data_IF_660934444226
#
_entry.id   IF_660934444226
#
_cell.length_a   1.000
_cell.length_b   1.000
_cell.length_c   1.000
_cell.angle_alpha   90.00
_cell.angle_beta   90.00
_cell.angle_gamma   90.00
#
_symmetry.space_group_name_H-M   'P 1'
#
loop_
_entity.id
_entity.type
_entity.pdbx_description
1 polymer ?
#
# COMPACT_ATOMS: atom_id res chain seq x y z
N UNK A 1 -18.35 -18.86 18.03
CA UNK A 1 -17.30 -19.56 17.13
C UNK A 1 -17.48 -18.96 15.28
N UNK A 2 -16.70 -18.28 14.74
CA UNK A 2 -16.42 -17.95 13.49
C UNK A 2 -15.89 -19.12 12.63
N UNK A 3 -16.76 -19.72 11.67
CA UNK A 3 -16.31 -20.53 11.39
C UNK A 3 -15.62 -20.11 9.95
N UNK A 4 -14.38 -20.49 9.44
CA UNK A 4 -13.22 -20.04 8.90
C UNK A 4 -14.16 -19.83 7.15
N UNK A 5 -14.97 -20.53 6.55
CA UNK A 5 -15.88 -19.47 5.27
C UNK A 5 -16.36 -18.47 5.55
N UNK A 6 -16.91 -18.29 6.38
CA UNK A 6 -17.41 -16.84 7.13
C UNK A 6 -16.23 -16.19 6.79
N UNK A 7 -15.23 -16.24 7.37
CA UNK A 7 -13.90 -14.88 7.27
C UNK A 7 -13.52 -15.17 5.65
N UNK A 8 -13.30 -15.96 4.71
CA UNK A 8 -13.20 -15.77 3.27
C UNK A 8 -14.34 -14.76 2.81
N UNK A 9 -15.82 -15.44 3.58
CA UNK A 9 -17.27 -14.47 2.50
C UNK A 9 -16.68 -13.06 3.04
N UNK A 10 -16.93 -12.72 4.12
CA UNK A 10 -16.27 -11.48 3.99
C UNK A 10 -15.28 -10.91 3.90
N UNK A 11 -14.04 -11.67 3.94
CA UNK A 11 -13.16 -10.90 3.21
C UNK A 11 -13.50 -10.48 1.53
N UNK A 12 -14.13 -11.64 0.64
CA UNK A 12 -14.56 -11.70 -0.92
C UNK A 12 -15.65 -10.51 -0.92
N UNK A 13 -16.46 -10.31 0.04
CA UNK A 13 -17.38 -9.56 0.09
C UNK A 13 -16.98 -8.54 0.42
N UNK A 14 -15.47 -7.99 1.39
CA UNK A 14 -14.71 -6.43 1.43
C UNK A 14 -14.76 -6.17 0.07
N UNK A 15 -13.24 -6.62 -0.35
CA UNK A 15 -12.75 -6.99 -1.57
C UNK A 15 -13.56 -6.50 -2.68
N UNK A 16 -14.75 -7.36 -3.32
CA UNK A 16 -15.85 -6.86 -3.43
C UNK A 16 -16.70 -5.48 -3.57
N UNK A 17 -16.91 -4.89 -2.27
CA UNK A 17 -17.17 -4.11 -2.14
C UNK A 17 -16.04 -2.62 -2.45
N UNK A 18 -14.99 -2.79 -2.01
CA UNK A 18 -13.71 -2.02 -2.21
C UNK A 18 -13.84 -2.16 -4.17
N UNK A 19 -14.10 -3.08 -5.03
CA UNK A 19 -13.67 -2.98 -6.28
C UNK A 19 -15.44 -2.05 -6.69
N UNK A 20 -16.59 -2.04 -6.38
CA UNK A 20 -17.70 -1.26 -6.96
C UNK A 20 -17.39 0.31 -6.01
N UNK A 21 -17.10 0.24 -5.14
CA UNK A 21 -16.53 2.10 -4.53
C UNK A 21 -15.22 2.32 -6.22
N UNK A 22 -14.35 1.60 -6.45
CA UNK A 22 -13.40 1.97 -7.19
C UNK A 22 -13.61 2.56 -8.85
N UNK A 23 -14.66 1.19 -9.13
CA UNK A 23 -15.37 1.44 -9.96
C UNK A 23 -16.40 2.59 -10.68
N UNK A 24 -17.00 2.67 -9.59
CA UNK A 24 -17.74 4.36 -9.39
C UNK A 24 -17.20 5.49 -9.14
N UNK A 25 -15.92 5.02 -8.72
CA UNK A 25 -14.88 6.25 -8.45
C UNK A 25 -14.66 6.79 -9.47
N UNK A 26 -14.25 5.91 -10.66
CA UNK A 26 -13.79 6.47 -11.75
C UNK A 26 -14.94 7.10 -12.81
N UNK A 27 -16.06 6.48 -12.82
CA UNK A 27 -17.17 6.68 -13.70
C UNK A 27 -17.59 8.03 -13.30
N UNK A 28 -17.68 8.86 -11.73
CA UNK A 28 -17.87 9.96 -11.24
C UNK A 28 -16.72 10.88 -11.59
N UNK A 29 -15.03 10.19 -11.73
CA UNK A 29 -14.30 11.40 -12.17
C UNK A 29 -14.42 12.08 -13.29
N UNK A 30 -14.89 11.17 -14.67
CA UNK A 30 -15.22 11.75 -15.51
C UNK A 30 -16.30 12.93 -15.23
N UNK A 31 -17.20 13.48 -14.70
CA UNK A 31 -18.18 13.93 -14.65
C UNK A 31 -17.78 15.15 -13.87
N UNK A 32 -16.66 15.57 -13.52
CA UNK A 32 -15.87 16.68 -12.83
C UNK A 32 -16.13 17.13 -11.52
N UNK A 33 -14.81 16.72 -10.67
CA UNK A 33 -14.35 16.81 -9.29
C UNK A 33 -15.05 18.06 -8.47
N UNK A 34 -15.73 18.85 -8.36
CA UNK A 34 -15.88 20.15 -7.26
C UNK A 34 -14.69 19.88 -6.22
N UNK A 35 -14.18 21.52 -5.72
CA UNK A 35 -12.78 21.51 -5.23
C UNK A 35 -12.51 20.88 -4.01
N UNK A 36 -13.61 20.44 -2.67
CA UNK A 36 -13.65 20.17 -1.82
C UNK A 36 -13.42 18.83 -1.41
N UNK A 37 -13.71 18.05 -2.94
CA UNK A 37 -13.29 16.36 -2.73
C UNK A 37 -11.96 16.21 -3.05
N UNK A 38 -11.28 16.92 -3.38
CA UNK A 38 -9.82 16.88 -3.79
C UNK A 38 -8.86 17.26 -2.48
N UNK A 39 -9.44 18.05 -1.73
CA UNK A 39 -9.08 18.32 -0.28
C UNK A 39 -8.71 17.04 0.63
N UNK A 40 -10.03 16.28 0.56
CA UNK A 40 -10.67 15.28 0.94
C UNK A 40 -9.48 14.10 0.43
N UNK A 41 -9.46 13.80 -0.40
CA UNK A 41 -8.99 12.62 -1.22
C UNK A 41 -7.24 12.43 -1.06
N UNK A 42 -6.41 13.53 -1.46
CA UNK A 42 -4.95 14.27 -0.63
C UNK A 42 -4.35 13.34 0.59
N UNK A 43 -5.25 13.77 1.76
CA UNK A 43 -5.01 13.17 3.20
C UNK A 43 -5.25 11.58 3.20
N UNK A 44 -6.34 11.56 2.53
CA UNK A 44 -6.88 10.04 2.69
C UNK A 44 -5.70 8.75 1.78
N UNK A 45 -5.27 9.56 0.83
CA UNK A 45 -4.37 8.52 -0.08
C UNK A 45 -3.05 8.28 0.82
N UNK A 46 -2.86 9.59 1.94
CA UNK A 46 -1.63 9.29 2.83
C UNK A 46 -1.50 8.32 3.74
N UNK A 47 -3.27 7.74 3.87
CA UNK A 47 -3.64 6.30 4.98
C UNK A 47 -2.62 5.36 3.95
N UNK A 48 -2.43 5.31 3.21
CA UNK A 48 -1.46 4.11 2.54
C UNK A 48 -0.06 3.56 3.27
N UNK A 49 0.09 4.78 4.33
CA UNK A 49 1.26 4.46 5.57
C UNK A 49 0.74 3.39 6.04
N UNK A 50 -0.17 3.46 6.93
CA UNK A 50 -0.90 2.32 8.09
C UNK A 50 -1.18 1.15 7.50
N UNK A 51 0.11 0.41 6.89
CA UNK A 51 -0.12 -0.76 6.52
C UNK A 51 -0.41 -1.96 7.74
N UNK A 52 -0.02 -3.36 7.51
CA UNK A 52 -0.52 -4.27 8.54
C UNK A 52 1.14 -4.46 8.72
N UNK A 53 1.88 -3.97 8.44
CA UNK A 53 3.17 -4.23 8.95
C UNK A 53 3.00 -2.99 10.26
N UNK A 54 2.56 -1.39 10.13
CA UNK A 54 2.47 -0.93 11.22
C UNK A 54 1.70 -1.34 12.39
N UNK A 55 0.46 -1.70 11.95
CA UNK A 55 -0.39 -2.70 12.63
C UNK A 55 0.20 -3.48 13.92
N UNK A 56 0.70 -4.40 13.10
CA UNK A 56 0.94 -5.73 13.84
C UNK A 56 2.66 -5.02 14.53
N UNK A 57 3.32 -4.57 13.93
CA UNK A 57 4.69 -3.46 14.40
C UNK A 57 4.32 -2.94 15.79
N UNK A 58 3.26 -1.80 15.64
CA UNK A 58 2.65 -1.60 16.80
C UNK A 58 1.80 -2.27 17.99
N UNK A 59 1.44 -3.27 17.69
CA UNK A 59 0.69 -3.60 18.88
C UNK A 59 2.03 -4.91 19.39
N UNK A 60 2.40 -5.18 18.77
CA UNK A 60 3.80 -6.03 19.21
C UNK A 60 4.85 -4.96 20.19
N UNK A 61 4.84 -3.78 19.64
CA UNK A 61 5.76 -2.71 20.30
C UNK A 61 4.78 -1.93 21.83
N UNK A 62 3.79 -2.39 21.88
CA UNK A 62 2.94 -1.81 22.59
C UNK A 62 2.74 -2.67 23.56
N UNK A 63 2.84 -3.75 23.18
CA UNK A 63 3.31 -5.10 24.61
C UNK A 63 4.14 -5.80 24.80
N UNK A 64 5.09 -4.32 23.97
CA UNK A 64 6.65 -5.34 25.03
C UNK A 64 6.86 -3.81 25.82
N UNK A 65 7.14 -2.90 24.95
CA UNK A 65 7.99 -1.65 25.31
C UNK A 65 6.40 -0.18 25.69
N UNK A 66 5.53 -0.59 25.71
CA UNK A 66 3.89 0.23 25.87
C UNK A 66 4.13 1.44 25.02
N UNK A 67 4.63 2.75 25.34
CA UNK A 67 4.05 3.84 24.07
C UNK A 67 4.84 3.98 23.17
N UNK A 68 6.16 3.62 23.08
CA UNK A 68 7.23 3.74 22.04
C UNK A 68 6.48 3.59 20.57
N UNK A 69 5.35 3.01 20.35
CA UNK A 69 4.76 2.68 19.30
C UNK A 69 4.30 4.35 18.38
N UNK A 70 4.39 4.86 19.14
CA UNK A 70 3.90 6.36 19.26
C UNK A 70 4.44 7.08 18.32
N UNK A 71 5.67 6.73 18.39
CA UNK A 71 7.34 7.34 18.06
C UNK A 71 7.23 7.17 16.44
N UNK A 72 6.81 6.19 15.99
CA UNK A 72 6.39 5.68 14.65
C UNK A 72 5.18 6.34 14.07
N UNK A 73 4.31 7.49 14.25
CA UNK A 73 3.09 7.88 13.99
C UNK A 73 3.70 9.55 14.00
N UNK A 74 4.19 9.87 15.03
CA UNK A 74 4.61 11.43 15.06
C UNK A 74 5.90 11.55 14.31
N UNK A 75 6.78 10.59 13.79
CA UNK A 75 7.94 10.90 13.49
C UNK A 75 7.51 11.47 11.91
N UNK A 76 6.64 11.02 11.16
CA UNK A 76 6.36 11.89 9.83
C UNK A 76 5.08 12.86 9.81
N UNK A 77 4.43 12.90 10.97
CA UNK A 77 3.50 14.06 11.44
C UNK A 77 4.38 14.91 11.56
N UNK A 78 5.68 15.07 12.34
CA UNK A 78 6.39 16.11 12.13
C UNK A 78 7.44 16.50 11.18
N UNK A 79 7.74 15.23 10.35
CA UNK A 79 8.06 15.08 9.16
C UNK A 79 7.34 16.14 8.04
N UNK A 80 6.02 15.41 8.10
CA UNK A 80 5.21 16.96 7.38
C UNK A 80 5.51 17.94 7.33
N UNK A 81 4.98 17.87 8.90
CA UNK A 81 4.74 19.25 9.74
C UNK A 81 6.00 20.82 9.12
N UNK A 82 6.89 20.00 9.44
CA UNK A 82 8.78 21.31 9.44
C UNK A 82 9.31 20.84 8.04
N UNK A 83 9.04 19.97 7.16
CA UNK A 83 9.76 19.77 5.75
C UNK A 83 8.98 19.99 4.80
N UNK A 84 7.44 20.85 5.18
CA UNK A 84 6.77 21.03 4.47
C UNK A 84 6.80 21.84 2.92
N UNK A 85 7.92 22.76 3.37
CA UNK A 85 8.39 23.98 2.22
C UNK A 85 8.89 22.55 1.52
N UNK A 86 9.82 21.93 1.86
CA UNK A 86 11.22 20.68 1.38
C UNK A 86 10.13 19.78 0.46
N UNK A 87 8.84 19.33 0.89
CA UNK A 87 8.05 18.80 0.10
C UNK A 87 7.60 19.46 -0.59
N UNK A 88 6.88 20.76 -0.33
CA UNK A 88 6.44 21.26 -2.24
C UNK A 88 7.44 21.64 -2.84
N UNK A 89 8.35 22.11 -2.43
CA UNK A 89 9.93 22.13 -3.91
C UNK A 89 10.09 20.92 -4.46
N UNK A 90 9.74 19.52 -3.58
CA UNK A 90 10.22 18.20 -4.55
C UNK A 90 8.82 17.89 -5.28
N UNK A 91 7.80 18.39 -4.87
CA UNK A 91 6.71 18.22 -5.77
C UNK A 91 6.64 19.09 -6.89
N UNK A 92 6.96 20.61 -6.79
CA UNK A 92 7.17 21.60 -7.66
C UNK A 92 8.04 20.70 -8.89
N UNK A 93 9.10 20.36 -8.52
CA UNK A 93 10.27 20.10 -9.32
C UNK A 93 10.00 18.58 -10.34
N UNK A 94 9.14 17.83 -9.60
CA UNK A 94 8.88 16.35 -9.83
C UNK A 94 8.16 17.06 -11.30
N UNK A 95 7.27 17.75 -11.40
CA UNK A 95 5.93 18.61 -12.25
C UNK A 95 6.84 18.98 -13.50
N UNK A 96 7.76 19.85 -13.07
CA UNK A 96 8.21 20.99 -14.22
C UNK A 96 9.26 19.88 -14.45
N UNK A 97 9.60 18.89 -14.78
CA UNK A 97 10.28 17.81 -14.62
C UNK A 97 9.89 17.03 -15.65
N UNK A 98 8.47 15.96 -15.44
CA UNK A 98 7.52 15.71 -15.85
C UNK A 98 8.08 13.76 -15.51
N UNK A 99 8.84 13.82 -14.00
CA UNK A 99 9.42 12.99 -13.27
C UNK A 99 7.80 11.64 -12.93
N UNK A 100 8.24 11.12 -12.77
CA UNK A 100 6.66 10.10 -12.62
C UNK A 100 7.33 8.82 -11.40
N UNK A 101 8.56 8.82 -11.02
CA UNK A 101 8.70 7.93 -10.39
C UNK A 101 10.39 8.27 -9.21
N UNK A 102 10.71 7.47 -8.66
CA UNK A 102 12.12 8.34 -7.96
C UNK A 102 13.56 8.03 -8.40
N UNK A 103 14.00 6.58 -9.44
CA UNK A 103 14.70 6.49 -9.54
C UNK A 103 14.73 7.94 -10.76
N UNK A 104 13.44 8.35 -11.45
CA UNK A 104 13.69 9.13 -12.35
C UNK A 104 14.16 10.74 -11.37
N UNK A 105 13.71 10.60 -10.50
CA UNK A 105 13.56 12.21 -9.55
C UNK A 105 14.73 12.13 -9.29
N UNK A 106 15.68 10.76 -9.00
CA UNK A 106 17.19 11.06 -8.63
C UNK A 106 18.14 10.69 -9.93
N UNK A 107 17.58 10.29 -11.02
CA UNK A 107 18.84 10.22 -12.14
C UNK A 107 18.75 12.11 -13.12
N UNK A 108 17.29 12.99 -12.89
CA UNK A 108 17.38 14.26 -13.33
C UNK A 108 18.34 15.08 -12.40
N UNK A 109 18.48 14.42 -10.80
CA UNK A 109 20.12 15.41 -9.89
C UNK A 109 21.13 15.16 -11.37
N UNK A 110 21.57 13.92 -11.71
CA UNK A 110 22.76 13.16 -12.14
C UNK A 110 22.99 13.75 -13.93
N UNK A 111 21.83 14.69 -14.53
CA UNK A 111 21.86 15.01 -16.04
C UNK A 111 21.03 13.93 -16.76
N UNK A 112 20.01 13.36 -15.95
CA UNK A 112 19.29 12.26 -16.48
C UNK A 112 19.76 10.93 -17.10
N UNK A 113 20.59 10.42 -16.32
CA UNK A 113 21.89 9.54 -17.30
C UNK A 113 20.62 8.10 -16.36
N UNK A 114 20.77 7.29 -17.24
CA UNK A 114 19.52 6.17 -17.65
C UNK A 114 20.67 5.38 -16.48
N UNK A 115 21.67 5.24 -16.40
CA UNK A 115 22.54 4.04 -15.74
C UNK A 115 22.50 4.39 -14.25
N UNK A 116 21.89 5.60 -13.95
CA UNK A 116 21.30 6.33 -12.24
C UNK A 116 20.36 5.82 -12.04
N UNK A 117 19.44 6.05 -12.88
CA UNK A 117 17.65 5.29 -13.17
C UNK A 117 18.09 3.73 -12.68
N UNK A 118 18.55 3.25 -13.23
CA UNK A 118 18.35 1.78 -13.12
C UNK A 118 18.87 1.13 -11.98
N UNK A 119 20.10 1.78 -11.82
CA UNK A 119 20.54 1.13 -10.09
C UNK A 119 19.74 1.93 -9.09
N UNK A 120 19.35 3.17 -9.20
CA UNK A 120 17.74 3.24 -8.44
C UNK A 120 16.79 2.42 -7.81
N UNK A 121 16.62 2.62 -9.08
CA UNK A 121 15.23 1.54 -9.87
C UNK A 121 15.80 -0.11 -9.20
N UNK A 122 16.68 -0.90 -9.49
CA UNK A 122 17.22 -1.84 -8.81
C UNK A 122 17.21 -2.16 -7.58
N UNK A 123 17.68 -1.23 -6.44
CA UNK A 123 17.71 -0.69 -5.09
C UNK A 123 16.27 -1.19 -4.72
N UNK A 124 15.43 -0.19 -5.36
CA UNK A 124 14.52 -0.04 -4.76
C UNK A 124 13.32 -1.40 -5.06
N UNK A 125 13.20 -2.17 -6.09
CA UNK A 125 13.17 -3.26 -6.11
C UNK A 125 13.43 -4.61 -5.15
N UNK A 126 14.63 -4.44 -5.28
CA UNK A 126 15.45 -5.17 -4.19
C UNK A 126 15.00 -5.41 -2.58
N UNK A 127 14.58 -3.67 -2.21
CA UNK A 127 13.95 -3.23 -0.74
C UNK A 127 12.62 -3.46 -1.06
N UNK A 128 11.96 -3.39 -1.91
CA UNK A 128 10.28 -3.65 -2.20
C UNK A 128 10.04 -5.53 -2.00
N UNK A 129 11.03 -6.21 -2.24
CA UNK A 129 10.71 -7.14 -2.97
C UNK A 129 10.14 -8.33 -1.65
N UNK A 130 11.17 -7.93 -0.46
CA UNK A 130 11.33 -8.78 0.90
C UNK A 130 10.36 -7.92 1.98
N UNK A 131 9.67 -6.67 1.42
CA UNK A 131 8.87 -6.27 2.18
C UNK A 131 7.80 -6.34 1.96
N UNK A 132 7.37 -6.70 0.57
CA UNK A 132 5.99 -7.30 0.02
C UNK A 132 6.51 -8.58 0.65
N UNK A 133 7.18 -9.62 0.67
CA UNK A 133 7.06 -11.18 1.19
C UNK A 133 6.88 -11.29 2.62
N UNK A 134 6.86 -10.13 3.50
CA UNK A 134 6.87 -9.66 4.72
C UNK A 134 5.48 -9.65 4.98
N UNK A 135 5.36 -8.30 4.36
CA UNK A 135 3.34 -7.95 4.40
C UNK A 135 2.69 -9.63 4.22
N UNK A 136 3.23 -9.98 3.27
CA UNK A 136 2.36 -11.14 2.92
C UNK A 136 2.43 -12.15 4.04
N UNK A 137 3.17 -12.48 4.48
CA UNK A 137 3.80 -13.12 6.00
C UNK A 137 2.81 -13.13 7.01
N UNK A 138 2.70 -12.11 7.19
CA UNK A 138 1.62 -11.44 8.44
C UNK A 138 0.48 -11.60 8.06
N UNK A 139 -0.35 -11.13 6.83
CA UNK A 139 -1.67 -11.60 6.61
C UNK A 139 -2.20 -13.23 6.62
N UNK A 140 -0.94 -13.70 6.47
CA UNK A 140 -0.89 -15.19 6.50
C UNK A 140 -1.01 -16.34 7.51
N UNK A 141 -0.44 -15.11 8.18
CA UNK A 141 -0.30 -16.00 10.18
C UNK A 141 -1.50 -15.61 10.99
N UNK A 142 -1.75 -13.93 10.56
CA UNK A 142 -3.42 -13.45 11.05
C UNK A 142 -4.47 -14.64 10.28
N UNK A 143 -4.55 -14.86 9.64
CA UNK A 143 -5.60 -16.15 8.90
C UNK A 143 -5.12 -17.06 9.91
N UNK A 144 -3.93 -17.95 9.72
CA UNK A 144 -3.80 -19.07 10.12
C UNK A 144 -4.44 -18.52 11.96
N UNK A 145 -4.05 -18.06 12.55
CA UNK A 145 -4.03 -17.64 13.91
C UNK A 145 -5.82 -17.71 13.87
N UNK A 146 -6.57 -17.41 13.11
CA UNK A 146 -8.14 -17.31 13.52
C UNK A 146 -8.64 -18.48 12.73
N UNK A 147 -8.17 -19.55 11.88
CA UNK A 147 -8.45 -20.91 11.76
C UNK A 147 -8.22 -22.17 12.85
N UNK A 148 -7.01 -21.78 13.43
CA UNK A 148 -6.85 -22.79 14.53
C UNK A 148 -7.58 -22.59 15.78
N UNK A 149 -7.51 -21.81 16.10
CA UNK A 149 -8.91 -21.31 17.27
C UNK A 149 -10.54 -22.00 16.63
N UNK A 150 -10.66 -22.66 15.41
CA UNK A 150 -11.74 -22.97 14.86
C UNK A 150 -12.37 -24.57 14.86
N UNK A 151 -10.85 -24.78 14.72
CA UNK A 151 -11.04 -26.18 14.51
C UNK A 151 -9.35 -26.61 15.00
N UNK A 152 -9.52 -27.81 15.78
CA UNK A 152 -8.11 -28.21 16.74
C UNK A 152 -7.24 -28.97 15.80
N UNK A 153 -6.54 -28.21 14.18
CA UNK A 153 -5.82 -28.51 13.89
C UNK A 153 -4.69 -27.76 13.24
N UNK A 154 -3.58 -29.01 14.45
CA UNK A 154 -2.30 -28.10 13.67
C UNK A 154 -1.95 -28.35 12.18
N UNK A 155 -1.30 -26.59 12.70
CA UNK A 155 -1.05 -25.74 11.33
C UNK A 155 0.40 -26.42 10.72
N UNK A 156 1.04 -27.07 11.74
CA UNK A 156 2.74 -28.08 11.32
C UNK A 156 2.47 -28.88 10.08
N UNK A 157 1.78 -29.49 9.41
CA UNK A 157 1.70 -29.89 8.34
C UNK A 157 0.56 -30.06 7.23
N UNK A 158 0.78 -28.48 6.80
CA UNK A 158 -0.28 -28.52 5.45
C UNK A 158 1.10 -28.60 4.12
N UNK A 159 0.84 -29.26 3.34
CA UNK A 159 1.48 -29.46 2.20
C UNK A 159 1.34 -27.90 1.33
N UNK A 160 2.73 -27.07 0.84
CA UNK A 160 2.68 -25.91 0.50
C UNK A 160 1.95 -25.84 -0.95
N UNK A 161 0.33 -26.77 -1.33
CA UNK A 161 -0.32 -26.60 -2.25
C UNK A 161 -1.79 -26.70 -1.54
N UNK A 162 -1.45 -26.78 -0.52
CA UNK A 162 -2.70 -26.39 0.00
C UNK A 162 -2.76 -25.10 1.13
N UNK A 163 -1.90 -24.07 1.25
CA UNK A 163 -1.98 -23.27 2.21
C UNK A 163 -2.49 -22.02 1.90
N UNK A 164 -3.41 -21.77 2.67
CA UNK A 164 -4.30 -19.91 2.88
C UNK A 164 -3.34 -18.90 2.53
N UNK A 165 -2.23 -19.05 2.63
CA UNK A 165 -1.00 -18.10 2.50
C UNK A 165 -1.45 -17.89 0.64
N UNK A 166 -1.11 -18.84 0.06
CA UNK A 166 -1.17 -18.94 -1.39
C UNK A 166 -2.20 -18.67 -2.34
N UNK A 167 -3.61 -18.83 -1.74
CA UNK A 167 -4.65 -18.20 -2.11
C UNK A 167 -5.05 -16.64 -1.57
N UNK A 168 -4.83 -16.22 -0.50
CA UNK A 168 -4.69 -15.12 -0.34
C UNK A 168 -3.71 -14.18 -1.26
N UNK A 169 -2.24 -14.72 -1.57
CA UNK A 169 -1.38 -14.12 -2.17
C UNK A 169 -2.39 -13.95 -4.17
N UNK A 170 -3.13 -15.35 -4.18
CA UNK A 170 -3.56 -15.35 -5.78
C UNK A 170 -4.68 -14.28 -5.73
N UNK A 171 -5.57 -14.13 -4.86
CA UNK A 171 -6.50 -13.10 -4.72
C UNK A 171 -5.79 -12.01 -4.91
N UNK A 172 -5.03 -11.60 -4.03
CA UNK A 172 -4.25 -10.25 -4.04
C UNK A 172 -3.56 -9.81 -5.21
N UNK A 173 -2.81 -10.58 -5.92
CA UNK A 173 -2.52 -10.54 -7.13
C UNK A 173 -3.29 -10.59 -8.17
N UNK A 174 -4.25 -11.21 -8.28
CA UNK A 174 -5.54 -11.09 -8.96
C UNK A 174 -6.03 -9.35 -9.36
N UNK A 175 -6.36 -9.14 -8.38
CA UNK A 175 -6.94 -7.89 -7.70
C UNK A 175 -5.80 -6.89 -8.01
N UNK A 176 -4.76 -6.81 -7.82
CA UNK A 176 -3.37 -6.12 -8.37
C UNK A 176 -3.60 -6.02 -10.07
N UNK A 177 -3.44 -6.76 -10.26
CA UNK A 177 -3.51 -7.20 -11.81
C UNK A 177 -4.46 -6.61 -12.53
N UNK A 178 -6.20 -7.22 -11.93
CA UNK A 178 -7.09 -6.26 -12.35
C UNK A 178 -7.07 -4.81 -11.94
N UNK A 179 -6.53 -4.20 -11.86
CA UNK A 179 -6.52 -2.93 -10.95
C UNK A 179 -5.23 -1.78 -11.60
N UNK A 180 -4.02 -2.95 -11.21
CA UNK A 180 -2.62 -1.99 -11.73
C UNK A 180 -2.72 -2.21 -12.93
N UNK A 181 -2.84 -3.23 -13.65
CA UNK A 181 -2.35 -3.23 -15.66
C UNK A 181 -3.37 -2.42 -16.29
N UNK A 182 -4.67 -1.80 -15.22
CA UNK A 182 -6.01 -1.20 -16.37
C UNK A 182 -5.56 0.40 -15.93
N UNK A 183 -4.76 0.78 -15.20
CA UNK A 183 -4.59 2.12 -14.70
C UNK A 183 -2.95 2.62 -14.97
N UNK A 184 -2.11 2.28 -16.12
CA UNK A 184 -0.89 2.63 -15.88
C UNK A 184 -0.90 3.89 -17.44
N UNK A 185 -1.72 5.05 -16.81
CA UNK A 185 -1.83 6.39 -17.08
C UNK A 185 -0.93 7.10 -15.94
N UNK A 186 0.41 6.81 -15.82
CA UNK A 186 1.62 8.00 -15.05
C UNK A 186 1.39 9.19 -15.71
N UNK A 187 0.52 9.66 -16.59
CA UNK A 187 0.63 10.63 -17.31
C UNK A 187 -0.86 11.64 -17.65
N UNK A 188 -2.07 10.73 -17.03
CA UNK A 188 -3.14 12.20 -16.70
C UNK A 188 -3.33 12.91 -15.99
N UNK A 189 -3.17 14.08 -16.13
CA UNK A 189 -3.13 15.72 -15.83
C UNK A 189 -4.17 15.76 -14.81
N UNK A 190 -3.04 15.77 -13.66
CA UNK A 190 -4.00 16.28 -12.40
C UNK A 190 -3.73 18.09 -12.51
N UNK A 191 -5.54 17.75 -13.20
CA UNK A 191 -5.35 19.52 -12.85
C UNK A 191 -5.70 20.30 -11.48
N UNK A 192 -5.25 19.42 -10.72
CA UNK A 192 -5.24 19.64 -9.08
C UNK A 192 -4.01 20.43 -8.64
N UNK A 193 -3.33 20.76 -9.34
CA UNK A 193 -2.35 21.81 -9.11
C UNK A 193 -1.93 23.29 -9.98
N UNK A 194 -2.46 23.87 -9.25
CA UNK A 194 -2.16 25.26 -9.17
C UNK A 194 -0.71 24.71 -8.08
#
# INVERSE_FOLDING_TARGET
MLQGWVVVLIALGYIGLLFVIASYGDRVRKIGRGSRSRLLIYPLCLAIYCTSWTFFGSVGLASRTGFDFLTIYLGPVLMVGLCYPVLVRIVRLAKEQNITSIADFIAARYGKRQAVAATVALIAIVGTIPYIALQLKAVSASVGTIFVHGSGMNVVAMPVIGDISLLVALTMAAFAVLFGTRHIDATEHQDGLM
#
